data_IF_480616597155
#
_entry.id   IF_480616597155
#
_cell.length_a   1.000
_cell.length_b   1.000
_cell.length_c   1.000
_cell.angle_alpha   90.00
_cell.angle_beta   90.00
_cell.angle_gamma   90.00
#
_symmetry.space_group_name_H-M   'P 1'
#
loop_
_entity.id
_entity.type
_entity.pdbx_description
1 polymer ?
#
# COMPACT_ATOMS: atom_id res chain seq x y z
N UNK A 1 20.28 10.38 -14.33
CA UNK A 1 18.57 9.85 -14.71
C UNK A 1 17.68 10.19 -15.64
N UNK A 2 17.42 9.77 -16.68
CA UNK A 2 16.60 9.89 -17.66
C UNK A 2 15.03 9.81 -17.75
N UNK A 3 14.34 11.00 -17.48
CA UNK A 3 13.13 11.07 -17.36
C UNK A 3 12.42 10.60 -18.66
N UNK A 4 11.05 10.02 -18.67
CA UNK A 4 10.17 10.20 -19.98
C UNK A 4 9.01 10.59 -19.45
N UNK A 5 8.13 11.19 -20.55
CA UNK A 5 7.16 11.19 -20.56
C UNK A 5 6.09 9.83 -20.62
N UNK A 6 5.11 10.02 -19.84
CA UNK A 6 4.20 8.76 -19.91
C UNK A 6 2.72 9.63 -19.69
N UNK A 7 1.58 9.00 -20.39
CA UNK A 7 0.30 9.85 -20.49
C UNK A 7 -0.61 8.56 -19.79
N UNK A 8 -1.52 9.10 -18.86
CA UNK A 8 -1.89 8.57 -18.08
C UNK A 8 -3.76 8.92 -18.15
N UNK A 9 -4.81 7.55 -18.66
CA UNK A 9 -5.69 8.21 -18.70
C UNK A 9 -6.54 8.13 -17.43
N UNK A 10 -7.48 8.75 -16.96
CA UNK A 10 -8.19 8.61 -15.76
C UNK A 10 -9.20 9.31 -15.92
N UNK A 11 -10.88 8.63 -15.57
CA UNK A 11 -12.10 8.90 -15.77
C UNK A 11 -12.00 9.19 -17.75
N UNK A 12 -12.62 10.05 -17.91
CA UNK A 12 -12.77 10.82 -19.19
C UNK A 12 -11.51 12.12 -19.61
N UNK A 13 -10.59 12.23 -18.44
CA UNK A 13 -9.53 12.92 -19.13
C UNK A 13 -7.95 12.44 -18.89
N UNK A 14 -7.45 12.81 -19.44
CA UNK A 14 -5.77 12.44 -19.88
C UNK A 14 -4.38 13.49 -19.30
N UNK A 15 -4.02 13.09 -18.92
CA UNK A 15 -2.84 13.65 -17.65
C UNK A 15 -1.68 12.73 -18.16
N UNK A 16 -0.67 13.89 -18.53
CA UNK A 16 1.15 13.80 -19.19
C UNK A 16 1.73 13.87 -17.78
N UNK A 17 2.66 13.28 -17.39
CA UNK A 17 3.44 13.04 -16.21
C UNK A 17 4.96 12.95 -17.00
N UNK A 18 6.02 12.89 -15.94
CA UNK A 18 6.90 12.60 -15.99
C UNK A 18 7.39 11.89 -14.80
N UNK A 19 8.11 10.02 -15.83
CA UNK A 19 8.57 9.50 -14.22
C UNK A 19 9.99 8.86 -15.21
N UNK A 20 11.16 7.99 -13.68
CA UNK A 20 11.58 7.28 -14.05
C UNK A 20 11.42 6.27 -15.10
N UNK A 21 11.82 5.37 -16.37
CA UNK A 21 11.71 4.52 -16.84
C UNK A 21 11.34 3.26 -16.41
N UNK A 22 11.83 3.05 -15.17
CA UNK A 22 11.70 2.04 -13.93
C UNK A 22 10.55 2.40 -13.36
N UNK A 23 9.67 3.52 -13.06
CA UNK A 23 8.30 3.78 -12.29
C UNK A 23 7.37 3.54 -13.54
N UNK A 24 7.36 3.44 -14.75
CA UNK A 24 6.89 3.94 -15.58
C UNK A 24 5.48 2.25 -15.53
N UNK A 25 5.78 1.14 -15.04
CA UNK A 25 4.72 0.26 -15.12
C UNK A 25 4.01 0.46 -14.06
N UNK A 26 4.70 0.77 -12.72
CA UNK A 26 3.89 1.10 -11.43
C UNK A 26 2.64 2.13 -11.69
N UNK A 27 3.51 2.89 -12.50
CA UNK A 27 2.63 4.53 -12.19
C UNK A 27 1.56 4.12 -13.25
N UNK A 28 1.54 3.31 -14.15
CA UNK A 28 0.20 3.12 -15.23
C UNK A 28 -0.52 1.96 -14.19
N UNK A 29 -0.32 1.27 -13.86
CA UNK A 29 -0.76 0.07 -12.77
C UNK A 29 -1.81 0.98 -11.65
N UNK A 30 -0.91 2.36 -11.08
CA UNK A 30 -1.55 3.15 -10.33
C UNK A 30 -2.85 3.80 -10.94
N UNK A 31 -2.32 4.10 -12.15
CA UNK A 31 -3.33 5.05 -12.90
C UNK A 31 -4.62 4.36 -13.16
N UNK A 32 -4.50 3.10 -13.20
CA UNK A 32 -5.55 2.26 -13.68
C UNK A 32 -6.70 2.19 -12.31
N UNK A 33 -5.23 1.63 -11.53
CA UNK A 33 -6.30 1.23 -9.96
C UNK A 33 -7.04 2.83 -9.29
N UNK A 34 -6.47 3.93 -9.74
CA UNK A 34 -7.15 5.45 -9.21
C UNK A 34 -8.18 5.31 -10.31
N UNK A 35 -8.39 5.19 -11.91
CA UNK A 35 -9.12 4.94 -12.47
C UNK A 35 -10.81 4.16 -12.12
N UNK A 36 -10.47 3.10 -11.58
CA UNK A 36 -11.23 1.98 -11.26
C UNK A 36 -12.21 2.45 -9.71
N UNK A 37 -11.22 3.15 -9.13
CA UNK A 37 -12.05 3.31 -7.37
C UNK A 37 -12.69 4.52 -7.80
N UNK A 38 -11.97 5.70 -8.59
CA UNK A 38 -13.14 6.96 -9.04
C UNK A 38 -14.39 6.73 -9.66
N UNK A 39 -14.31 5.77 -10.63
CA UNK A 39 -15.47 5.35 -11.36
C UNK A 39 -16.17 4.31 -10.99
N UNK A 40 -16.10 3.59 -9.85
CA UNK A 40 -17.18 3.01 -8.37
C UNK A 40 -17.80 3.84 -7.71
N UNK A 41 -16.68 4.83 -7.77
CA UNK A 41 -17.61 6.32 -6.50
C UNK A 41 -18.55 6.93 -7.71
N UNK A 42 -18.19 6.96 -8.69
CA UNK A 42 -18.96 8.06 -9.44
C UNK A 42 -20.20 7.10 -9.75
N UNK A 43 -20.02 6.00 -9.94
CA UNK A 43 -21.17 5.33 -10.13
C UNK A 43 -22.20 5.07 -8.90
N UNK A 44 -21.53 5.15 -7.64
CA UNK A 44 -22.42 4.94 -6.51
C UNK A 44 -22.92 6.43 -5.85
N UNK A 45 -21.97 7.62 -6.50
CA UNK A 45 -22.41 9.25 -6.70
C UNK A 45 -22.58 10.13 -7.84
N UNK A 46 -23.58 9.55 -8.42
CA UNK A 46 -23.71 10.38 -9.87
C UNK A 46 -24.25 12.07 -9.58
N UNK A 47 -24.79 12.14 -8.76
CA UNK A 47 -24.75 14.03 -8.70
C UNK A 47 -23.56 14.61 -8.04
N UNK A 48 -22.57 14.07 -7.40
CA UNK A 48 -21.25 14.30 -6.92
C UNK A 48 -20.25 14.90 -7.91
N UNK A 49 -20.18 16.24 -7.53
CA UNK A 49 -19.27 16.55 -8.70
C UNK A 49 -17.71 16.38 -8.53
N UNK A 50 -17.36 16.04 -10.51
CA UNK A 50 -15.99 15.26 -10.39
C UNK A 50 -14.91 15.91 -9.25
N UNK A 51 -14.94 17.04 -9.41
CA UNK A 51 -13.76 17.44 -8.43
C UNK A 51 -13.87 17.03 -6.90
N UNK A 52 -15.09 17.35 -6.43
CA UNK A 52 -15.08 16.96 -5.11
C UNK A 52 -15.36 15.24 -5.02
N UNK A 53 -15.65 14.65 -6.37
CA UNK A 53 -15.05 13.04 -6.40
C UNK A 53 -13.74 12.66 -6.07
N UNK A 54 -12.67 13.48 -6.90
CA UNK A 54 -11.30 13.24 -6.47
C UNK A 54 -10.96 13.48 -5.53
N UNK A 55 -11.19 14.66 -4.59
CA UNK A 55 -11.07 14.58 -3.44
C UNK A 55 -11.30 13.58 -2.39
N UNK A 56 -13.03 13.31 -2.17
CA UNK A 56 -13.25 12.31 -1.87
C UNK A 56 -12.55 10.74 -2.01
N UNK A 57 -12.29 10.39 -3.21
CA UNK A 57 -11.03 9.36 -3.56
C UNK A 57 -9.81 9.32 -3.00
N UNK A 58 -9.05 10.72 -3.06
CA UNK A 58 -8.00 10.58 -2.80
C UNK A 58 -8.07 10.54 -0.94
N UNK A 59 -8.86 10.91 -0.35
CA UNK A 59 -9.47 11.13 0.97
C UNK A 59 -9.45 9.29 1.23
N UNK A 60 -10.12 8.63 0.76
CA UNK A 60 -10.27 6.99 0.80
C UNK A 60 -9.24 6.31 0.87
N UNK A 61 -8.59 6.85 -0.58
CA UNK A 61 -7.22 6.25 -1.04
C UNK A 61 -6.38 6.34 0.33
N UNK A 62 -6.52 7.50 0.90
CA UNK A 62 -5.47 7.68 2.15
C UNK A 62 -5.44 7.34 3.39
N UNK A 63 -7.12 6.87 3.66
CA UNK A 63 -7.06 6.29 4.62
C UNK A 63 -7.00 4.99 4.79
N UNK A 64 -7.11 4.47 3.57
CA UNK A 64 -6.87 2.53 3.30
C UNK A 64 -5.10 2.53 3.35
N UNK A 65 -4.55 3.15 2.71
CA UNK A 65 -3.26 3.61 3.06
C UNK A 65 -2.54 4.00 4.29
N UNK A 66 -3.24 4.28 5.07
CA UNK A 66 -2.88 4.34 6.78
C UNK A 66 -3.33 3.14 7.64
N UNK A 67 -4.19 2.72 7.15
CA UNK A 67 -4.69 1.30 8.07
C UNK A 67 -4.06 -0.17 7.25
N UNK A 68 -3.68 0.03 6.09
CA UNK A 68 -2.53 -0.76 5.72
C UNK A 68 -1.11 -0.79 6.70
N UNK A 69 -0.65 0.01 6.62
CA UNK A 69 0.93 0.57 7.67
C UNK A 69 0.79 0.06 8.99
N UNK A 70 -0.56 1.14 9.34
CA UNK A 70 -0.99 0.84 11.14
C UNK A 70 -0.89 -1.52 11.16
N UNK A 71 -1.63 -2.03 10.10
CA UNK A 71 -1.62 -3.77 10.09
C UNK A 71 -0.17 -4.24 9.75
N UNK A 72 0.35 -3.54 8.97
CA UNK A 72 1.93 -4.40 8.91
C UNK A 72 2.67 -3.86 9.78
N UNK A 73 2.59 -2.92 10.59
CA UNK A 73 3.18 -2.67 11.72
C UNK A 73 2.79 -3.22 12.95
N UNK A 74 1.73 -3.95 13.25
CA UNK A 74 1.03 -4.63 14.45
C UNK A 74 1.29 -5.94 13.88
N UNK A 75 1.52 -6.77 12.67
CA UNK A 75 2.31 -7.97 11.81
C UNK A 75 3.49 -7.72 12.26
N UNK A 76 4.55 -7.11 11.85
CA UNK A 76 5.72 -7.07 11.88
C UNK A 76 6.35 -7.13 13.89
N UNK A 77 5.48 -6.12 14.68
CA UNK A 77 5.51 -6.30 16.13
C UNK A 77 4.87 -8.13 17.02
N UNK A 78 3.85 -8.35 15.97
CA UNK A 78 3.69 -9.86 16.09
C UNK A 78 5.04 -11.18 15.91
N UNK A 79 5.31 -10.88 14.78
CA UNK A 79 6.63 -11.78 14.35
C UNK A 79 7.24 -11.21 15.26
N UNK A 80 8.35 -10.52 15.10
CA UNK A 80 9.16 -10.02 16.71
C UNK A 80 8.80 -10.16 18.06
N UNK A 81 7.42 -10.21 18.82
CA UNK A 81 7.15 -11.47 19.90
C UNK A 81 7.53 -12.43 19.78
N UNK A 82 6.80 -13.18 18.76
CA UNK A 82 7.26 -14.60 18.94
C UNK A 82 8.32 -15.30 18.27
N UNK A 83 9.33 -14.48 17.83
CA UNK A 83 10.62 -14.38 17.09
C UNK A 83 11.26 -14.64 18.82
N UNK A 84 11.21 -13.77 19.36
CA UNK A 84 11.64 -13.51 20.75
C UNK A 84 11.55 -14.69 22.09
N UNK A 85 9.97 -14.97 21.93
CA UNK A 85 9.28 -16.04 22.48
C UNK A 85 10.22 -17.55 22.05
N UNK A 86 10.30 -17.80 21.26
CA UNK A 86 11.07 -18.48 20.54
C UNK A 86 12.73 -18.95 20.70
N UNK A 87 13.16 -17.99 20.50
CA UNK A 87 14.80 -17.60 21.05
C UNK A 87 15.41 -17.83 22.74
N UNK A 88 13.91 -17.45 22.98
CA UNK A 88 14.29 -17.49 24.63
C UNK A 88 13.36 -18.75 24.81
N UNK A 89 12.63 -19.61 24.48
CA UNK A 89 12.32 -21.15 24.75
C UNK A 89 13.67 -22.32 24.16
N UNK A 90 14.13 -21.81 22.85
CA UNK A 90 15.23 -22.53 22.89
C UNK A 90 16.29 -22.14 23.69
N UNK A 91 16.79 -20.85 24.32
CA UNK A 91 18.30 -20.80 24.83
C UNK A 91 18.00 -21.62 26.66
N UNK A 92 16.44 -21.53 26.76
CA UNK A 92 16.22 -22.62 28.04
C UNK A 92 16.27 -24.06 27.49
N UNK A 93 16.45 -24.53 26.76
CA UNK A 93 16.18 -25.88 26.64
C UNK A 93 17.46 -26.37 26.23
N UNK A 94 18.68 -25.49 25.70
CA UNK A 94 19.74 -25.61 25.66
C UNK A 94 20.99 -25.72 27.13
N UNK A 95 20.21 -24.88 27.75
CA UNK A 95 20.73 -24.28 28.94
C UNK A 95 20.26 -25.61 29.90
N UNK A 96 19.34 -26.64 30.18
CA UNK A 96 18.82 -27.79 30.50
C UNK A 96 19.73 -29.11 30.32
N UNK A 97 19.29 -28.90 29.61
CA UNK A 97 20.86 -29.88 28.35
C UNK A 97 22.34 -29.91 28.36
N UNK A 98 22.75 -28.70 29.27
CA UNK A 98 24.03 -28.51 29.72
C UNK A 98 23.87 -28.85 31.00
N UNK A 99 22.97 -28.67 31.71
CA UNK A 99 23.30 -29.11 33.61
C UNK A 99 22.50 -30.19 33.90
N UNK A 100 22.50 -31.73 32.33
CA UNK A 100 22.09 -32.85 32.93
C UNK A 100 23.16 -33.47 32.40
N UNK A 101 24.42 -33.02 32.28
CA UNK A 101 25.82 -34.10 31.28
C UNK A 101 26.71 -33.67 32.33
#
# INVERSE_FOLDING_TARGET
MSKMKVTLQILENTYPLMCEPHERDLLLEAAEQLNLSLADMRRDNPKVPLERLVILGALQMTFDLLLERQTIAREVSMVNQVSEKLISALSQAIAEENLGD
#
